data_IF_823935043430
#
_entry.id   IF_823935043430
#
_cell.length_a   1.000
_cell.length_b   1.000
_cell.length_c   1.000
_cell.angle_alpha   90.00
_cell.angle_beta   90.00
_cell.angle_gamma   90.00
#
_symmetry.space_group_name_H-M   'P 1'
#
loop_
_entity.id
_entity.type
_entity.pdbx_description
1 polymer ?
#
# COMPACT_ATOMS: atom_id res chain seq x y z
N UNK A 1 -8.43 10.75 -9.12
CA UNK A 1 -7.45 10.14 -10.14
C UNK A 1 -8.51 8.65 -9.84
N UNK A 2 -8.82 8.30 -11.19
CA UNK A 2 -9.49 6.87 -11.46
C UNK A 2 -8.62 5.85 -11.98
N UNK A 3 -8.25 4.96 -11.27
CA UNK A 3 -7.39 4.31 -11.90
C UNK A 3 -7.89 2.63 -11.58
N UNK A 4 -7.02 1.75 -11.87
CA UNK A 4 -7.17 0.29 -11.61
C UNK A 4 -5.55 -0.16 -11.52
N UNK A 5 -5.51 -1.08 -10.98
CA UNK A 5 -4.70 -2.30 -10.75
C UNK A 5 -4.17 -3.67 -11.84
N UNK A 6 -3.76 -4.07 -11.92
CA UNK A 6 -3.89 -5.52 -12.87
C UNK A 6 -3.63 -6.73 -12.09
N UNK A 7 -3.03 -6.48 -10.66
CA UNK A 7 -3.32 -7.30 -9.74
C UNK A 7 -4.17 -6.74 -8.42
N UNK A 8 -4.34 -7.90 -7.43
CA UNK A 8 -5.25 -7.44 -6.49
C UNK A 8 -4.19 -6.96 -5.22
N UNK A 9 -4.31 -6.45 -4.50
CA UNK A 9 -3.54 -5.98 -2.95
C UNK A 9 -4.33 -4.81 -2.22
N UNK A 10 -3.21 -4.41 -1.20
CA UNK A 10 -3.80 -3.18 -0.51
C UNK A 10 -3.11 -1.61 -1.22
N UNK A 11 -4.27 -1.03 -0.97
CA UNK A 11 -4.40 0.74 -1.08
C UNK A 11 -3.83 0.53 0.74
N UNK A 12 -2.75 0.85 0.88
CA UNK A 12 -2.82 1.66 2.46
C UNK A 12 -2.49 3.36 2.82
N UNK A 13 -2.92 3.88 1.69
CA UNK A 13 -3.01 5.20 1.88
C UNK A 13 -3.28 6.37 0.26
N UNK A 14 -3.18 7.51 0.52
CA UNK A 14 -2.92 8.18 -0.59
C UNK A 14 -1.91 9.46 -0.51
N UNK A 15 -1.07 9.81 -1.35
CA UNK A 15 -0.10 10.86 -1.36
C UNK A 15 -1.30 11.78 -2.57
N UNK A 16 -0.74 13.23 -2.46
CA UNK A 16 -1.45 14.10 -2.99
C UNK A 16 -0.06 15.32 -2.97
N UNK A 17 -0.09 16.07 -3.87
CA UNK A 17 0.93 17.22 -4.16
C UNK A 17 -0.09 18.32 -3.30
N UNK A 18 0.59 18.67 -2.04
CA UNK A 18 0.39 20.09 -1.39
C UNK A 18 0.60 21.50 -2.23
N UNK A 19 0.15 22.02 -2.54
CA UNK A 19 0.57 23.92 -3.00
C UNK A 19 1.17 24.52 -1.79
N UNK A 20 2.00 25.34 -2.00
CA UNK A 20 2.56 25.90 -1.05
C UNK A 20 1.73 27.07 -0.38
N UNK A 21 0.78 27.30 -0.63
CA UNK A 21 -0.58 28.56 -0.57
C UNK A 21 -1.90 27.60 -0.10
N UNK A 22 -1.47 26.05 -0.11
CA UNK A 22 -2.56 25.00 0.64
C UNK A 22 -1.91 25.22 2.24
N UNK A 23 -2.88 26.11 2.77
CA UNK A 23 -2.90 26.11 4.03
C UNK A 23 -4.42 25.69 5.09
N UNK A 24 -5.04 24.78 4.40
CA UNK A 24 -6.40 24.23 4.73
C UNK A 24 -5.96 22.67 5.22
N UNK A 25 -6.96 22.19 6.01
CA UNK A 25 -7.40 20.93 6.20
C UNK A 25 -7.40 20.10 4.96
N UNK A 26 -6.76 18.84 4.75
CA UNK A 26 -7.01 17.90 3.77
C UNK A 26 -7.24 16.62 4.37
N UNK A 27 -8.28 16.13 3.53
CA UNK A 27 -8.70 14.83 3.62
C UNK A 27 -8.38 14.01 2.45
N UNK A 28 -8.08 12.87 2.56
CA UNK A 28 -7.78 11.79 1.33
C UNK A 28 -9.14 10.66 1.74
N UNK A 29 -9.46 10.62 0.68
CA UNK A 29 -10.76 9.38 0.60
C UNK A 29 -10.55 8.48 -0.84
N UNK A 30 -10.94 7.21 -0.77
CA UNK A 30 -10.48 5.87 -1.54
C UNK A 30 -11.98 6.05 -1.75
N UNK A 31 -12.58 5.55 -2.86
CA UNK A 31 -14.16 5.31 -3.22
C UNK A 31 -14.13 4.18 -4.08
N UNK A 32 -14.69 3.85 -4.49
CA UNK A 32 -15.83 2.75 -5.83
C UNK A 32 -16.23 3.63 -7.12
N UNK A 33 -15.97 3.67 -8.11
CA UNK A 33 -16.80 4.57 -9.03
C UNK A 33 -18.34 5.03 -8.88
N UNK A 34 -19.06 4.24 -8.13
CA UNK A 34 -20.18 4.53 -7.99
C UNK A 34 -20.42 5.80 -6.78
N UNK A 35 -19.27 6.10 -5.94
CA UNK A 35 -19.44 6.83 -4.94
C UNK A 35 -19.62 6.26 -3.37
N UNK A 36 -19.35 5.04 -3.16
CA UNK A 36 -19.04 4.44 -2.29
C UNK A 36 -17.81 4.50 -1.65
N UNK A 37 -17.68 5.63 -0.17
CA UNK A 37 -16.38 5.81 0.08
C UNK A 37 -16.08 4.49 1.23
N UNK A 38 -14.74 3.96 0.77
CA UNK A 38 -14.08 3.02 1.10
C UNK A 38 -12.98 3.14 2.58
N UNK A 39 -12.45 3.90 2.36
CA UNK A 39 -11.26 4.52 3.31
C UNK A 39 -11.38 6.23 3.45
N UNK A 40 -10.89 6.86 4.31
CA UNK A 40 -10.82 7.88 4.58
C UNK A 40 -9.51 8.47 5.37
N UNK A 41 -8.70 9.37 5.58
CA UNK A 41 -8.24 9.57 6.26
C UNK A 41 -7.59 11.63 6.36
N UNK A 42 -7.17 12.15 7.47
CA UNK A 42 -7.16 13.37 7.69
C UNK A 42 -5.31 13.62 8.02
N UNK A 43 -4.98 14.59 6.56
CA UNK A 43 -3.87 14.99 7.06
C UNK A 43 -3.62 15.68 8.39
N UNK A 44 -2.44 14.48 9.17
CA UNK A 44 -2.19 15.70 10.34
C UNK A 44 -1.17 16.67 10.43
N UNK A 45 0.12 16.84 9.33
CA UNK A 45 0.58 17.95 9.46
C UNK A 45 -0.05 19.62 8.62
N UNK A 46 0.51 20.24 9.39
CA UNK A 46 -0.04 21.93 8.77
C UNK A 46 1.02 22.92 8.25
N UNK A 47 1.89 22.37 7.93
CA UNK A 47 3.02 23.58 7.00
C UNK A 47 3.93 22.71 6.07
N UNK A 48 3.25 21.37 5.47
CA UNK A 48 4.00 21.00 4.31
C UNK A 48 4.09 21.47 3.04
N UNK A 49 4.70 21.55 1.67
CA UNK A 49 4.40 21.58 0.38
C UNK A 49 5.18 20.47 -0.65
N UNK A 50 4.90 20.27 -1.17
CA UNK A 50 4.64 18.82 -2.17
C UNK A 50 4.33 17.76 -2.07
N UNK A 51 5.14 16.44 -1.80
CA UNK A 51 4.21 15.10 -2.05
C UNK A 51 4.03 15.23 -0.75
N UNK A 52 2.43 15.04 -0.32
CA UNK A 52 1.97 14.52 1.22
C UNK A 52 1.52 12.87 1.18
N UNK A 53 1.90 12.18 2.00
CA UNK A 53 1.07 11.06 1.99
C UNK A 53 0.62 10.65 3.15
N UNK A 54 -0.91 10.40 2.86
CA UNK A 54 -1.70 9.98 3.91
C UNK A 54 -1.95 8.74 4.24
N UNK A 55 -1.71 7.97 5.42
CA UNK A 55 -1.89 6.45 5.35
C UNK A 55 -2.97 6.55 6.14
N UNK A 56 -4.06 5.10 5.29
CA UNK A 56 -4.89 4.52 6.19
C UNK A 56 -4.78 3.75 7.24
N UNK A 57 -5.89 3.84 8.42
CA UNK A 57 -6.11 3.07 9.85
C UNK A 57 -5.60 1.57 9.38
N UNK A 58 -7.14 1.04 8.49
CA UNK A 58 -6.79 -0.47 7.92
C UNK A 58 -6.67 0.19 6.45
N UNK A 59 -5.55 -0.94 5.86
CA UNK A 59 -5.62 -1.07 4.55
C UNK A 59 -6.65 -1.29 3.95
N UNK A 60 -6.97 -0.85 2.42
CA UNK A 60 -8.15 -1.54 1.26
C UNK A 60 -7.78 -2.44 0.66
N UNK A 61 -8.32 -3.57 0.64
CA UNK A 61 -8.38 -4.65 -0.29
C UNK A 61 -8.53 -4.10 -1.65
N UNK A 62 -8.02 -3.89 -3.18
CA UNK A 62 -9.07 -3.84 -4.35
C UNK A 62 -8.62 -5.17 -5.25
N UNK A 63 -9.67 -5.49 -6.10
CA UNK A 63 -9.57 -6.47 -6.94
C UNK A 63 -8.68 -5.75 -8.20
N UNK A 64 -7.86 -7.02 -8.68
CA UNK A 64 -7.51 -6.51 -10.42
C UNK A 64 -8.44 -6.10 -11.32
N UNK A 65 -8.38 -5.37 -11.98
CA UNK A 65 -8.75 -5.10 -13.46
C UNK A 65 -9.99 -4.83 -12.62
N UNK A 66 -10.31 -3.43 -11.53
CA UNK A 66 -11.45 -3.00 -11.12
C UNK A 66 -11.05 -1.64 -10.92
N UNK A 67 -12.29 -0.32 -10.77
CA UNK A 67 -12.03 0.69 -11.42
C UNK A 67 -12.09 1.47 -10.02
N UNK A 68 -10.92 1.97 -9.55
CA UNK A 68 -11.55 2.90 -8.34
C UNK A 68 -10.82 4.76 -8.46
N UNK A 69 -11.64 5.67 -7.86
CA UNK A 69 -11.58 6.37 -7.40
C UNK A 69 -10.45 6.56 -6.12
N UNK A 70 -9.04 7.80 -5.96
CA UNK A 70 -8.72 7.60 -5.11
C UNK A 70 -8.67 9.63 -5.47
N UNK A 71 -8.81 10.86 -4.18
CA UNK A 71 -9.30 12.14 -4.18
C UNK A 71 -8.33 12.28 -3.12
N UNK A 72 -8.27 13.49 -2.88
CA UNK A 72 -7.86 14.45 -1.40
C UNK A 72 -8.51 15.56 -1.76
N UNK A 73 -9.22 16.20 -0.89
CA UNK A 73 -10.37 17.24 -0.76
C UNK A 73 -9.42 18.33 0.12
N UNK A 74 -9.23 19.72 -0.09
CA UNK A 74 -8.54 21.03 0.27
C UNK A 74 -9.58 21.95 0.68
N UNK A 75 -9.67 22.63 1.32
CA UNK A 75 -10.28 23.99 1.86
C UNK A 75 -9.39 24.87 1.10
N UNK A 76 -8.15 25.21 0.95
CA UNK A 76 -7.13 25.93 0.46
C UNK A 76 -6.96 26.01 -1.41
N UNK A 77 -5.73 26.13 -1.75
CA UNK A 77 -5.16 25.75 -3.10
C UNK A 77 -5.04 24.37 -3.27
N UNK A 78 -5.29 24.40 -4.35
CA UNK A 78 -4.76 23.01 -5.34
C UNK A 78 -3.92 23.10 -6.61
N UNK A 79 -3.35 21.75 -6.86
CA UNK A 79 -2.41 22.18 -8.32
C UNK A 79 -3.26 21.04 -9.14
N UNK A 80 -3.13 21.78 -10.41
CA UNK A 80 -3.43 20.79 -11.62
C UNK A 80 -2.84 21.00 -12.68
N UNK A 81 -2.60 20.22 -13.21
CA UNK A 81 -2.45 20.24 -14.96
C UNK A 81 -3.06 19.97 -16.12
N UNK A 82 -3.46 20.54 -16.39
CA UNK A 82 -4.51 20.33 -17.75
C UNK A 82 -4.24 19.12 -19.13
N UNK A 83 -4.88 18.38 -19.50
CA UNK A 83 -4.62 17.44 -20.79
C UNK A 83 -3.62 16.51 -20.15
N UNK A 84 -3.33 16.44 -19.04
CA UNK A 84 -2.54 15.17 -18.78
C UNK A 84 -3.07 13.94 -18.61
N UNK A 85 -4.34 13.68 -18.75
CA UNK A 85 -4.55 12.20 -19.09
C UNK A 85 -5.38 12.13 -20.62
N UNK A 86 -4.15 12.77 -21.59
CA UNK A 86 -4.53 12.38 -23.15
C UNK A 86 -4.28 11.18 -23.32
N UNK A 87 -3.44 10.81 -22.63
CA UNK A 87 -3.08 9.11 -22.96
C UNK A 87 -3.64 8.40 -21.54
N UNK A 88 -3.42 6.73 -22.04
CA UNK A 88 -3.13 5.83 -20.87
C UNK A 88 -1.60 5.72 -19.80
N UNK A 89 -2.04 6.25 -18.44
CA UNK A 89 -0.34 6.54 -17.97
C UNK A 89 -0.23 5.73 -16.94
N UNK A 90 0.63 4.58 -16.98
CA UNK A 90 0.54 2.98 -16.26
C UNK A 90 2.15 3.59 -15.64
N UNK A 91 1.94 2.99 -14.33
CA UNK A 91 2.85 2.91 -13.28
C UNK A 91 3.06 1.50 -12.58
N UNK A 92 4.10 0.55 -12.58
CA UNK A 92 4.24 -0.78 -12.29
C UNK A 92 2.79 -1.36 -12.64
N UNK A 93 2.15 -2.01 -11.41
CA UNK A 93 0.65 -2.85 -11.97
C UNK A 93 -0.40 -1.50 -11.72
N UNK A 94 -0.30 -0.18 -11.52
CA UNK A 94 -1.30 0.70 -11.69
C UNK A 94 -1.48 1.53 -12.76
N UNK A 95 -2.60 1.70 -13.38
CA UNK A 95 -3.41 2.31 -14.57
C UNK A 95 -4.14 3.53 -14.71
N UNK A 96 -4.09 4.13 -15.04
CA UNK A 96 -5.15 5.64 -14.63
C UNK A 96 -5.39 5.52 -16.56
N UNK A 97 -6.42 5.41 -16.93
CA UNK A 97 -6.96 5.58 -18.24
C UNK A 97 -7.27 6.93 -18.60
N UNK A 98 -6.87 6.92 -19.98
CA UNK A 98 -7.19 8.65 -20.82
C UNK A 98 -8.95 8.67 -20.90
N UNK A 99 -9.65 8.07 -20.54
CA UNK A 99 -11.30 8.12 -20.36
C UNK A 99 -11.30 8.25 -19.15
N UNK A 100 -12.27 9.79 -18.88
CA UNK A 100 -12.82 9.54 -17.38
C UNK A 100 -11.65 9.73 -15.87
N UNK A 101 -10.68 10.30 -16.60
CA UNK A 101 -9.66 11.26 -16.04
C UNK A 101 -10.27 12.70 -15.53
N UNK A 102 -9.42 13.72 -14.59
CA UNK A 102 -9.78 14.70 -14.37
C UNK A 102 -10.85 14.67 -13.29
N UNK A 103 -11.12 13.90 -12.43
CA UNK A 103 -12.10 13.59 -11.95
C UNK A 103 -11.93 14.66 -10.59
N UNK A 104 -13.34 15.51 -10.54
CA UNK A 104 -13.29 16.58 -9.30
C UNK A 104 -14.81 16.84 -9.19
N UNK A 105 -15.18 17.49 -7.99
CA UNK A 105 -16.28 17.91 -7.50
C UNK A 105 -15.99 19.31 -6.73
N UNK A 106 -16.80 20.18 -6.28
CA UNK A 106 -16.61 21.00 -5.11
C UNK A 106 -17.83 20.82 -4.00
N UNK A 107 -17.42 21.60 -3.09
CA UNK A 107 -18.16 20.70 -1.47
C UNK A 107 -16.96 20.21 -0.93
N UNK A 108 -17.99 19.95 0.52
CA UNK A 108 -16.84 19.16 1.15
C UNK A 108 -16.86 20.08 2.55
N UNK A 109 -16.09 19.42 3.48
CA UNK A 109 -15.87 20.17 4.77
C UNK A 109 -14.13 19.78 5.05
N UNK A 110 -13.76 20.58 6.05
CA UNK A 110 -12.39 20.02 6.18
C UNK A 110 -11.67 18.88 6.71
N UNK A 111 -13.40 18.23 7.64
CA UNK A 111 -12.82 16.55 8.12
C UNK A 111 -13.97 15.71 6.88
N UNK A 112 -13.87 16.29 5.83
CA UNK A 112 -15.03 14.91 4.68
C UNK A 112 -15.01 15.45 3.85
N UNK A 113 -14.27 14.74 2.83
CA UNK A 113 -14.36 14.97 1.26
C UNK A 113 -15.54 14.06 0.23
N UNK A 114 -15.90 14.76 -0.84
CA UNK A 114 -17.13 13.88 -1.47
C UNK A 114 -17.10 13.34 -2.78
N UNK A 115 -17.38 12.52 -3.25
CA UNK A 115 -16.98 11.97 -4.12
C UNK A 115 -17.25 12.71 -5.08
N UNK A 116 -15.89 12.53 -6.46
CA UNK A 116 -15.91 13.31 -7.66
C UNK A 116 -16.22 12.55 -8.46
N UNK A 117 -17.74 13.25 -9.06
CA UNK A 117 -18.46 12.89 -9.79
C UNK A 117 -18.29 13.61 -11.05
N UNK A 118 -17.89 14.79 -11.11
CA UNK A 118 -17.66 15.75 -12.51
C UNK A 118 -16.09 15.48 -13.48
N UNK A 119 -15.84 15.53 -14.32
CA UNK A 119 -14.64 15.75 -14.99
C UNK A 119 -14.24 16.77 -15.71
N UNK A 120 -12.95 17.55 -15.84
CA UNK A 120 -12.41 18.53 -16.43
C UNK A 120 -11.01 18.60 -16.67
N UNK A 121 -10.89 18.84 -18.58
CA UNK A 121 -9.77 19.13 -19.48
C UNK A 121 -8.53 17.63 -18.95
N UNK A 122 -9.55 16.63 -18.91
CA UNK A 122 -8.54 15.03 -18.62
C UNK A 122 -7.30 15.79 -17.63
N UNK A 123 -7.38 16.69 -16.83
CA UNK A 123 -6.62 17.24 -15.31
C UNK A 123 -5.85 16.33 -14.48
N UNK A 124 -4.52 16.41 -13.98
CA UNK A 124 -4.23 15.73 -13.21
C UNK A 124 -4.12 16.66 -12.30
N UNK A 125 -4.86 16.56 -11.07
CA UNK A 125 -4.65 17.14 -9.85
C UNK A 125 -4.02 16.51 -8.98
N UNK A 126 -2.95 15.91 -8.88
CA UNK A 126 -1.84 15.54 -8.24
C UNK A 126 -2.12 14.68 -7.09
N UNK A 127 -3.49 13.52 -7.09
CA UNK A 127 -3.38 13.00 -6.25
C UNK A 127 -3.40 11.27 -6.68
N UNK A 128 -2.82 10.19 -5.94
CA UNK A 128 -1.69 9.33 -6.51
C UNK A 128 -2.37 8.07 -5.10
N UNK A 129 -1.90 6.91 -5.43
CA UNK A 129 -2.28 5.62 -4.40
C UNK A 129 -1.26 5.09 -3.94
N UNK A 130 -0.97 4.86 -2.52
CA UNK A 130 0.09 4.19 -1.68
C UNK A 130 -0.33 2.98 -2.20
N UNK A 131 0.03 1.79 -3.19
CA UNK A 131 -0.31 0.76 -3.28
C UNK A 131 0.60 -0.55 -3.05
N UNK A 132 0.30 -1.41 -2.44
CA UNK A 132 0.71 -2.75 -2.16
C UNK A 132 0.33 -3.82 -2.86
N UNK A 133 0.97 -4.49 -3.90
CA UNK A 133 0.58 -5.50 -4.73
C UNK A 133 0.36 -6.78 -3.66
N UNK A 134 -0.70 -7.60 -4.16
CA UNK A 134 -0.37 -9.17 -3.14
C UNK A 134 0.57 -9.50 -4.17
N UNK A 135 1.34 -10.62 -2.84
CA UNK A 135 2.91 -11.44 -3.42
C UNK A 135 2.14 -12.43 -4.32
N UNK A 136 1.98 -12.77 -5.20
CA UNK A 136 1.92 -14.03 -6.56
C UNK A 136 2.69 -15.35 -5.77
N UNK A 137 3.31 -14.87 -4.78
CA UNK A 137 4.18 -16.13 -4.11
C UNK A 137 4.05 -16.13 -3.08
N UNK A 138 3.18 -17.60 -2.62
CA UNK A 138 2.78 -17.29 -1.10
C UNK A 138 4.22 -18.00 -0.46
N UNK A 139 4.46 -17.31 0.57
CA UNK A 139 5.98 -17.88 0.99
C UNK A 139 5.38 -19.65 1.71
N UNK A 140 7.04 -20.12 0.97
CA UNK A 140 6.62 -21.89 1.41
C UNK A 140 7.06 -21.93 3.11
N UNK A 141 6.60 -23.05 3.28
CA UNK A 141 6.66 -23.42 4.95
C UNK A 141 8.20 -23.86 4.78
N UNK A 142 8.71 -23.67 5.60
CA UNK A 142 10.38 -24.50 5.68
C UNK A 142 10.18 -25.67 5.99
N UNK A 143 11.02 -26.51 5.30
CA UNK A 143 10.71 -27.78 4.92
C UNK A 143 11.97 -28.23 6.72
N UNK A 144 11.42 -28.90 8.01
CA UNK A 144 11.79 -29.36 8.61
C UNK A 144 12.57 -30.82 8.21
N UNK A 145 14.13 -31.40 8.78
CA UNK A 145 14.76 -32.54 8.11
C UNK A 145 14.95 -33.32 9.47
N UNK A 146 14.62 -34.43 9.94
CA UNK A 146 14.75 -34.96 10.91
C UNK A 146 16.39 -35.29 11.15
N UNK A 147 16.69 -35.05 12.25
CA UNK A 147 17.84 -35.01 12.65
C UNK A 147 18.49 -36.44 13.18
N UNK A 148 19.72 -36.49 12.21
CA UNK A 148 20.43 -37.61 12.63
C UNK A 148 21.74 -37.52 13.61
N UNK A 149 21.37 -37.72 14.77
CA UNK A 149 22.79 -37.20 15.77
C UNK A 149 22.66 -38.24 16.92
N UNK A 150 23.51 -38.80 17.43
CA UNK A 150 23.45 -39.39 18.40
C UNK A 150 24.52 -38.18 19.66
N UNK A 151 23.62 -38.22 20.67
CA UNK A 151 23.94 -38.11 21.78
C UNK A 151 24.04 -38.88 22.52
N UNK A 152 26.00 -39.23 23.15
CA UNK A 152 25.58 -39.91 24.58
C UNK A 152 25.76 -39.49 25.49
N UNK A 153 24.24 -39.67 26.29
CA UNK A 153 23.38 -39.12 27.72
C UNK A 153 25.21 -39.69 28.67
N UNK A 154 25.29 -38.85 29.43
CA UNK A 154 26.19 -39.54 31.22
C UNK A 154 24.70 -40.36 31.68
N UNK A 155 25.82 -41.30 32.11
CA UNK A 155 25.30 -42.88 32.75
C UNK A 155 26.74 -43.43 33.63
N UNK A 156 26.78 -42.73 34.31
CA UNK A 156 28.04 -43.50 35.47
C UNK A 156 28.48 -43.14 36.78
N UNK A 157 28.25 -44.15 37.71
CA UNK A 157 28.18 -43.76 39.55
C UNK A 157 29.38 -42.39 39.34
N UNK A 158 28.73 -41.61 39.91
CA UNK A 158 29.37 -40.08 40.21
C UNK A 158 30.00 -39.04 39.02
N UNK A 159 29.72 -39.37 37.95
CA UNK A 159 29.60 -38.19 36.80
C UNK A 159 30.48 -37.01 36.17
N UNK A 160 31.62 -38.11 36.24
CA UNK A 160 33.04 -37.94 36.90
C UNK A 160 33.20 -37.70 35.33
N UNK A 161 33.05 -37.70 33.69
CA UNK A 161 33.55 -37.01 32.60
C UNK A 161 32.46 -36.70 31.45
N UNK A 162 32.64 -35.60 31.40
CA UNK A 162 32.09 -34.60 30.33
C UNK A 162 31.34 -35.44 29.06
N UNK A 163 30.19 -35.51 28.86
CA UNK A 163 29.89 -35.58 27.65
C UNK A 163 30.26 -35.13 26.40
N UNK A 164 30.23 -35.94 25.42
CA UNK A 164 30.92 -35.25 24.00
C UNK A 164 29.33 -34.48 23.60
N UNK A 165 29.92 -33.32 22.86
CA UNK A 165 29.08 -32.24 21.87
C UNK A 165 28.22 -33.16 21.04
N UNK A 166 27.08 -32.86 21.08
CA UNK A 166 26.09 -33.59 19.99
C UNK A 166 26.95 -33.62 18.40
N UNK A 167 26.99 -34.43 18.06
CA UNK A 167 27.39 -34.42 16.48
C UNK A 167 26.30 -34.64 15.50
N UNK A 168 26.34 -34.11 14.25
CA UNK A 168 25.01 -34.32 13.38
C UNK A 168 24.42 -33.03 12.46
N UNK A 169 23.31 -33.29 12.08
CA UNK A 169 22.99 -31.99 11.24
C UNK A 169 21.88 -30.96 11.98
N UNK A 170 22.25 -30.75 13.30
CA UNK A 170 21.30 -29.95 14.29
C UNK A 170 20.66 -29.33 14.11
N UNK A 171 21.31 -28.06 12.91
CA UNK A 171 21.20 -26.99 12.06
C UNK A 171 21.25 -26.98 10.42
N UNK A 172 21.54 -27.51 10.27
CA UNK A 172 22.20 -27.35 8.54
C UNK A 172 21.23 -28.26 7.48
N UNK A 173 20.31 -29.09 8.12
CA UNK A 173 19.02 -29.98 7.31
C UNK A 173 18.14 -29.04 6.67
N UNK A 174 17.72 -28.25 7.37
CA UNK A 174 16.24 -27.72 7.49
C UNK A 174 16.49 -26.76 6.32
N UNK A 175 15.91 -26.54 5.62
CA UNK A 175 15.53 -25.30 4.27
C UNK A 175 14.47 -24.55 4.12
N UNK A 176 14.58 -23.35 4.56
CA UNK A 176 13.93 -21.73 3.62
C UNK A 176 14.11 -21.83 2.57
N UNK A 177 13.20 -21.92 1.92
CA UNK A 177 13.35 -21.68 0.33
C UNK A 177 13.52 -20.07 0.29
N UNK A 178 12.49 -19.45 1.22
CA UNK A 178 12.25 -17.87 1.28
C UNK A 178 13.31 -17.38 2.06
N UNK A 179 14.94 -17.93 2.71
CA UNK A 179 15.54 -17.01 3.70
C UNK A 179 16.01 -16.31 2.60
N UNK A 180 16.30 -14.96 3.34
CA UNK A 180 17.34 -14.05 3.08
C UNK A 180 18.08 -13.64 4.13
#
# INVERSE_FOLDING_TARGET
VKFQSNVAGDVTGIKFYRSANDNGQNVVDLWTTTGTKLATATFAGTTGSGWQTVNFTTPVTIAANTAYVASYHTTGAYVATDNFFTATVTSGSLTASASGNGVYTYGGSATAGIFPNATYNAANYYADVVFRPASTTPNTTPTAVADAGDATEKGGVANGSGGVVASGNVLTNDTDADAG
#
